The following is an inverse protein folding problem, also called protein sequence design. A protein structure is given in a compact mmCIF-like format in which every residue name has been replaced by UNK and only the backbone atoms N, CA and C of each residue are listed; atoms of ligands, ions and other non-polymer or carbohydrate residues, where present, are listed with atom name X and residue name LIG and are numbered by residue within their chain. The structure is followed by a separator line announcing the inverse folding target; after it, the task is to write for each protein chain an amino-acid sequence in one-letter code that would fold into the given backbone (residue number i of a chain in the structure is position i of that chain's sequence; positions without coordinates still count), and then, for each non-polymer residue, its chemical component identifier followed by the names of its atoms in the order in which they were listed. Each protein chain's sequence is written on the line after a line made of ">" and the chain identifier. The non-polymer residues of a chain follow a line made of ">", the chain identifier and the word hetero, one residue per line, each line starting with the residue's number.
data_IF_986645995355
#
_entry.id   IF_986645995355
#
_cell.length_a   1.000
_cell.length_b   1.000
_cell.length_c   1.000
_cell.angle_alpha   90.00
_cell.angle_beta   90.00
_cell.angle_gamma   90.00
#
_symmetry.space_group_name_H-M   'P 1'
#
loop_
_entity.id
_entity.type
_entity.pdbx_description
1 polymer ?
#
# COMPACT_ATOMS: atom_id res chain seq x y z
N UNK A 1 39.91 -1.83 25.66
CA UNK A 1 39.04 -1.56 26.58
C UNK A 1 37.98 -0.60 25.29
N UNK A 2 37.32 -1.64 25.21
CA UNK A 2 36.13 -1.29 24.43
C UNK A 2 34.94 -1.32 24.97
N UNK A 3 34.69 -0.36 25.97
CA UNK A 3 33.03 -0.26 26.78
C UNK A 3 32.38 0.88 26.83
N UNK A 4 30.91 0.88 26.17
CA UNK A 4 30.17 1.58 27.02
C UNK A 4 29.57 2.78 25.94
N UNK A 5 29.06 2.57 24.84
CA UNK A 5 27.69 3.37 24.80
C UNK A 5 26.83 3.11 23.76
N UNK A 6 26.47 2.22 23.37
CA UNK A 6 24.79 1.95 23.37
C UNK A 6 24.00 2.71 24.41
N UNK A 7 23.99 3.73 24.38
CA UNK A 7 22.64 4.64 24.69
C UNK A 7 21.22 3.48 24.09
N UNK A 8 20.40 2.68 24.83
CA UNK A 8 19.33 2.00 24.13
C UNK A 8 18.74 3.47 23.26
N UNK A 9 18.73 3.31 22.28
CA UNK A 9 17.76 4.79 21.80
C UNK A 9 16.32 3.91 21.98
N UNK A 10 15.90 5.43 22.25
CA UNK A 10 14.56 5.58 23.39
C UNK A 10 13.81 4.96 21.73
N UNK A 11 12.50 3.74 22.43
CA UNK A 11 12.05 3.48 20.96
C UNK A 11 11.10 4.25 20.63
N UNK A 12 11.01 4.64 19.59
CA UNK A 12 10.31 5.79 18.76
C UNK A 12 9.03 4.98 18.08
N UNK A 13 7.61 5.12 18.39
CA UNK A 13 6.54 4.78 17.20
C UNK A 13 6.71 4.99 15.94
N UNK A 14 6.95 3.73 15.00
CA UNK A 14 6.99 4.33 13.80
C UNK A 14 5.59 4.78 13.04
N UNK A 15 5.58 5.71 12.27
CA UNK A 15 4.54 5.89 11.14
C UNK A 15 3.88 5.20 10.60
N UNK A 16 2.16 4.39 10.31
CA UNK A 16 1.71 3.50 9.12
C UNK A 16 1.54 4.59 8.27
N UNK A 17 2.21 4.41 7.13
CA UNK A 17 1.46 5.03 5.90
C UNK A 17 0.80 4.22 5.10
N UNK A 18 -0.28 4.15 4.88
CA UNK A 18 -1.31 3.14 4.16
C UNK A 18 -1.40 4.12 2.86
N UNK A 19 -1.82 3.75 1.51
CA UNK A 19 -2.27 3.46 -0.02
C UNK A 19 -3.42 4.30 -0.15
N UNK A 20 -3.74 5.74 -0.56
CA UNK A 20 -4.83 5.55 -0.83
C UNK A 20 -5.07 6.20 -2.68
N UNK A 21 -6.27 5.30 -3.20
CA UNK A 21 -6.30 5.43 -5.01
C UNK A 21 -7.68 6.95 -4.98
N UNK A 22 -8.60 7.11 -3.87
CA UNK A 22 -9.54 7.81 -3.85
C UNK A 22 -9.39 8.05 -2.51
N UNK A 23 -10.30 9.17 -2.70
CA UNK A 23 -10.76 9.80 -1.04
C UNK A 23 -11.76 9.02 0.07
N UNK A 24 -12.39 7.87 -0.54
CA UNK A 24 -12.63 6.77 0.48
C UNK A 24 -11.99 6.09 0.76
N UNK A 25 -10.66 5.58 -0.06
CA UNK A 25 -9.86 4.88 0.56
C UNK A 25 -8.75 5.59 1.36
N UNK A 26 -8.81 7.10 1.40
CA UNK A 26 -7.91 7.91 2.03
C UNK A 26 -8.63 7.57 3.88
N UNK A 27 -9.99 8.40 3.83
CA UNK A 27 -10.57 8.48 4.83
C UNK A 27 -10.86 6.88 5.43
N UNK A 28 -10.78 5.84 4.76
CA UNK A 28 -11.08 4.15 5.29
C UNK A 28 -9.38 4.02 5.84
N UNK A 29 -8.06 4.48 5.37
CA UNK A 29 -6.84 3.61 5.52
C UNK A 29 -6.64 4.76 7.17
N UNK A 30 -7.29 5.96 7.47
CA UNK A 30 -7.14 6.68 8.82
C UNK A 30 -7.94 6.28 9.61
N UNK A 31 -9.70 6.13 9.24
CA UNK A 31 -10.11 5.64 10.50
C UNK A 31 -9.97 3.95 11.25
N UNK A 32 -9.34 2.92 9.89
CA UNK A 32 -8.46 1.62 10.08
C UNK A 32 -6.79 2.12 10.86
N UNK A 33 -6.41 3.19 11.16
CA UNK A 33 -5.33 3.11 12.09
C UNK A 33 -3.72 3.64 11.00
N UNK A 34 -4.26 4.43 10.10
CA UNK A 34 -3.09 4.43 9.10
C UNK A 34 -2.40 6.21 9.75
N UNK A 35 -1.47 6.72 10.06
CA UNK A 35 -1.17 7.75 11.12
C UNK A 35 -0.75 8.50 9.68
N UNK A 36 -0.78 8.24 8.13
CA UNK A 36 -0.47 8.94 7.34
C UNK A 36 -1.08 8.19 6.10
N UNK A 37 -1.03 8.83 4.98
CA UNK A 37 -1.95 8.39 3.88
C UNK A 37 -1.17 8.95 2.75
N UNK A 38 -0.42 8.47 1.64
CA UNK A 38 0.10 8.75 0.51
C UNK A 38 -0.63 8.51 -0.43
N UNK A 39 -1.03 9.49 -1.27
CA UNK A 39 -2.04 9.71 -2.82
C UNK A 39 -1.22 10.22 -4.28
N UNK A 40 -2.41 10.03 -4.96
CA UNK A 40 -0.92 10.86 -6.03
C UNK A 40 -2.06 12.35 -6.66
N UNK A 41 -1.91 12.89 -7.30
CA UNK A 41 -1.71 14.06 -8.00
C UNK A 41 -2.21 13.19 -9.31
N UNK A 42 -2.97 15.04 -10.35
CA UNK A 42 -3.00 14.54 -11.98
C UNK A 42 -1.72 14.42 -12.60
N UNK A 43 -0.86 15.22 -11.93
CA UNK A 43 0.20 15.28 -12.54
C UNK A 43 1.95 14.58 -11.69
N UNK A 44 3.11 14.37 -12.15
CA UNK A 44 4.44 14.02 -11.97
C UNK A 44 4.23 12.69 -11.56
N UNK A 45 3.48 12.13 -11.15
CA UNK A 45 3.25 10.78 -10.23
C UNK A 45 3.13 9.29 -11.11
N UNK A 46 3.93 8.66 -10.91
CA UNK A 46 3.99 7.13 -11.24
C UNK A 46 2.50 6.48 -11.76
N UNK A 47 1.68 6.95 -11.16
CA UNK A 47 0.33 5.89 -11.38
C UNK A 47 -1.11 7.31 -12.23
N UNK A 48 -0.05 7.79 -13.35
CA UNK A 48 -0.80 8.48 -13.99
C UNK A 48 -2.34 8.18 -14.37
N UNK A 49 -2.58 6.51 -14.76
CA UNK A 49 -3.77 6.05 -14.73
C UNK A 49 -4.54 5.43 -14.03
N UNK A 50 -4.07 5.58 -12.81
CA UNK A 50 -4.86 5.34 -11.77
C UNK A 50 -5.80 6.52 -11.19
N UNK A 51 -6.81 6.17 -10.26
CA UNK A 51 -7.35 7.33 -9.53
C UNK A 51 -6.46 8.38 -9.03
N UNK A 52 -6.73 9.96 -9.10
CA UNK A 52 -5.83 10.90 -8.84
C UNK A 52 -6.87 11.81 -8.86
N UNK A 53 -6.01 12.37 -7.34
CA UNK A 53 -6.98 13.32 -6.44
C UNK A 53 -7.27 15.20 -7.38
N UNK A 54 -8.34 15.60 -7.54
CA UNK A 54 -8.39 16.70 -7.73
C UNK A 54 -7.76 17.46 -6.54
N UNK A 55 -7.63 18.72 -6.72
CA UNK A 55 -6.91 19.94 -5.84
C UNK A 55 -8.36 20.32 -4.16
N UNK A 56 -9.48 19.84 -4.78
CA UNK A 56 -10.70 19.58 -4.36
C UNK A 56 -10.62 18.50 -3.09
N UNK A 57 -10.58 17.45 -4.07
CA UNK A 57 -10.37 16.22 -3.26
C UNK A 57 -9.36 16.06 -2.06
N UNK A 58 -7.83 16.50 -2.22
CA UNK A 58 -6.84 16.59 -2.09
C UNK A 58 -7.40 17.28 -0.42
N UNK A 59 -7.84 18.91 -0.67
CA UNK A 59 -8.12 19.74 0.44
C UNK A 59 -9.57 18.81 1.08
N UNK A 60 -10.31 18.56 1.14
CA UNK A 60 -11.17 17.79 1.91
C UNK A 60 -10.12 16.35 2.36
N UNK A 61 -9.43 15.94 1.73
CA UNK A 61 -8.93 14.70 2.42
C UNK A 61 -8.07 14.93 3.09
N UNK A 62 -7.24 16.12 2.94
CA UNK A 62 -6.17 17.08 4.15
C UNK A 62 -7.08 17.40 5.59
N UNK A 63 -8.26 18.19 5.04
CA UNK A 63 -9.42 18.79 6.04
C UNK A 63 -9.59 17.04 7.11
N UNK A 64 -10.07 15.93 6.53
CA UNK A 64 -9.93 15.01 7.07
C UNK A 64 -9.07 14.39 8.27
N UNK A 65 -7.90 14.02 7.52
CA UNK A 65 -6.61 13.84 7.88
C UNK A 65 -6.37 14.76 9.38
N UNK A 66 -6.67 15.89 9.39
CA UNK A 66 -6.51 17.05 10.40
C UNK A 66 -7.29 16.54 11.11
N UNK A 67 -8.04 16.41 11.06
CA UNK A 67 -9.43 16.03 12.06
C UNK A 67 -9.32 14.88 12.95
N UNK A 68 -7.97 13.81 12.84
CA UNK A 68 -7.85 12.68 13.16
C UNK A 68 -6.11 12.53 13.33
N UNK A 69 -5.67 14.02 13.48
CA UNK A 69 -4.12 13.85 14.03
C UNK A 69 -3.36 13.09 12.54
N UNK A 70 -3.71 12.58 11.74
CA UNK A 70 -3.25 12.00 10.28
C UNK A 70 -2.28 12.82 9.96
N UNK A 71 -1.74 12.79 8.83
CA UNK A 71 -0.75 13.33 7.16
C UNK A 71 -1.57 12.96 5.66
N UNK A 72 -1.21 13.53 4.86
CA UNK A 72 -1.46 13.12 3.57
C UNK A 72 0.05 13.91 2.95
N UNK A 73 0.45 12.87 2.01
CA UNK A 73 1.72 12.87 1.01
C UNK A 73 1.56 12.43 -0.40
N UNK A 74 1.70 13.33 -1.01
CA UNK A 74 1.82 13.25 -2.34
C UNK A 74 3.03 12.74 -2.92
N UNK A 75 2.48 11.68 -3.68
CA UNK A 75 3.58 11.05 -4.60
C UNK A 75 3.76 11.65 -6.28
N UNK A 76 5.22 12.61 -6.32
CA UNK A 76 5.17 12.88 -7.35
C UNK A 76 6.70 12.60 -7.97
N UNK A 77 6.86 11.45 -8.09
CA UNK A 77 7.79 10.79 -8.40
C UNK A 77 8.08 10.20 -9.71
N UNK A 78 7.41 10.82 -10.63
CA UNK A 78 7.94 10.25 -12.09
C UNK A 78 9.85 10.92 -12.42
N UNK A 79 10.13 10.05 -12.95
CA UNK A 79 11.47 10.59 -13.67
C UNK A 79 11.12 11.36 -14.91
N UNK A 80 11.83 12.80 -15.20
CA UNK A 80 11.48 13.85 -15.90
C UNK A 80 12.52 13.79 -17.21
N UNK A 81 11.96 14.39 -18.47
CA UNK A 81 12.36 14.17 -19.63
C UNK A 81 12.03 15.61 -19.87
N UNK A 82 13.29 16.32 -20.69
CA UNK A 82 13.08 17.73 -20.90
C UNK A 82 11.75 18.09 -21.24
N UNK A 83 11.24 19.24 -20.89
CA UNK A 83 9.95 19.92 -20.93
C UNK A 83 9.12 19.25 -19.91
N UNK A 84 8.82 17.97 -19.08
CA UNK A 84 8.60 17.64 -18.09
C UNK A 84 7.82 18.42 -17.18
N UNK A 85 9.37 19.55 -16.84
CA UNK A 85 9.14 20.07 -15.63
C UNK A 85 8.49 21.40 -15.60
N UNK A 86 7.79 21.56 -17.44
CA UNK A 86 6.95 22.60 -17.22
C UNK A 86 5.97 22.96 -16.52
N UNK A 87 5.42 23.91 -15.91
CA UNK A 87 4.25 23.66 -14.33
C UNK A 87 4.56 23.23 -13.38
N UNK A 88 6.03 22.48 -13.05
CA UNK A 88 6.06 21.82 -11.96
C UNK A 88 5.90 22.64 -10.89
N UNK A 89 6.72 23.91 -10.90
CA UNK A 89 6.35 24.74 -9.90
C UNK A 89 5.20 25.15 -9.32
N UNK A 90 3.91 25.45 -10.57
CA UNK A 90 2.64 25.97 -9.79
C UNK A 90 1.99 24.78 -8.99
N UNK A 91 2.29 23.56 -9.71
CA UNK A 91 1.86 21.92 -9.44
C UNK A 91 2.15 21.85 -7.51
N UNK A 92 3.46 22.57 -6.98
CA UNK A 92 4.39 22.48 -6.03
C UNK A 92 3.24 23.32 -5.36
N UNK A 93 3.61 24.68 -5.34
CA UNK A 93 2.94 25.35 -4.76
C UNK A 93 1.48 25.50 -4.18
N UNK A 94 0.36 24.60 -5.70
CA UNK A 94 -0.79 24.18 -5.22
C UNK A 94 -1.11 23.28 -3.95
N UNK A 95 0.12 22.22 -4.03
CA UNK A 95 0.23 21.33 -3.01
C UNK A 95 0.45 21.88 -1.51
N UNK A 96 1.38 22.63 -1.78
CA UNK A 96 1.41 23.39 -0.45
C UNK A 96 0.63 24.50 0.01
N UNK A 97 -0.18 25.14 -0.30
CA UNK A 97 -1.28 25.92 -0.02
C UNK A 97 -2.75 25.23 -0.23
N UNK A 98 -3.16 24.04 -0.57
CA UNK A 98 -3.90 22.95 -0.33
C UNK A 98 -3.56 22.74 1.16
N UNK A 99 -2.43 22.19 1.63
CA UNK A 99 -1.82 21.85 3.07
C UNK A 99 -1.60 20.86 3.28
N UNK A 100 -0.96 20.10 2.13
CA UNK A 100 -0.39 18.78 2.01
C UNK A 100 1.14 18.41 2.84
N UNK A 101 0.75 17.22 3.46
CA UNK A 101 2.22 17.36 4.86
C UNK A 101 3.80 17.30 4.04
N UNK A 102 3.56 16.54 3.29
CA UNK A 102 4.83 16.47 1.85
C UNK A 102 4.63 15.95 0.98
N UNK A 103 5.89 16.10 -0.36
CA UNK A 103 5.71 15.26 -1.37
C UNK A 103 6.89 14.57 -1.43
N UNK A 104 6.49 13.26 -2.44
CA UNK A 104 7.69 12.44 -2.45
C UNK A 104 8.06 12.15 -4.13
N UNK A 105 9.15 13.00 -4.01
CA UNK A 105 10.03 12.96 -5.17
C UNK A 105 11.20 11.86 -5.33
N UNK A 106 11.35 11.82 -6.61
CA UNK A 106 12.34 11.09 -7.25
C UNK A 106 13.36 11.55 -8.29
N UNK A 107 13.43 12.79 -8.99
CA UNK A 107 13.72 13.17 -9.91
C UNK A 107 14.48 14.70 -9.24
N UNK A 108 15.61 14.90 -9.51
CA UNK A 108 16.32 15.64 -8.83
C UNK A 108 16.00 17.24 -9.18
N UNK A 109 15.78 17.11 -10.52
CA UNK A 109 14.90 18.71 -11.38
C UNK A 109 13.47 19.21 -10.34
N UNK A 110 12.73 17.87 -10.23
CA UNK A 110 12.11 18.21 -9.05
C UNK A 110 12.06 18.41 -7.85
N UNK A 111 13.37 17.93 -7.32
CA UNK A 111 13.37 18.25 -5.83
C UNK A 111 13.54 19.85 -5.91
N UNK A 112 14.79 20.28 -6.93
CA UNK A 112 15.11 21.86 -6.93
C UNK A 112 13.49 22.83 -6.91
N UNK A 113 12.80 22.11 -8.23
CA UNK A 113 11.89 23.14 -7.77
C UNK A 113 10.96 23.35 -7.08
N UNK A 114 10.60 22.44 -6.43
CA UNK A 114 9.67 21.99 -5.27
C UNK A 114 10.55 22.79 -4.28
N UNK A 115 11.63 22.68 -3.71
CA UNK A 115 12.48 23.29 -2.73
C UNK A 115 12.38 25.06 -2.98
N UNK A 116 12.51 25.00 -4.47
CA UNK A 116 12.62 26.99 -4.90
C UNK A 116 11.25 27.23 -5.19
N UNK A 117 10.29 26.79 -5.40
CA UNK A 117 9.16 27.53 -6.00
C UNK A 117 8.18 27.23 -4.70
N UNK A 118 8.22 26.08 -3.99
CA UNK A 118 7.30 25.38 -2.80
C UNK A 118 7.80 25.87 -1.57
N UNK A 119 8.53 26.77 -0.86
CA UNK A 119 9.97 26.78 0.12
C UNK A 119 8.93 26.22 1.45
N UNK A 120 9.20 25.89 2.12
CA UNK A 120 8.48 24.97 3.49
C UNK A 120 7.67 23.51 3.04
N UNK A 121 6.99 23.28 2.28
CA UNK A 121 6.51 21.99 1.99
C UNK A 121 8.10 20.82 2.13
N UNK A 122 7.79 19.91 2.71
CA UNK A 122 8.77 18.80 2.82
C UNK A 122 8.93 18.30 1.74
N UNK A 123 10.00 17.17 1.54
CA UNK A 123 10.49 16.87 0.50
C UNK A 123 10.53 15.04 1.23
N UNK A 124 10.22 14.10 0.77
CA UNK A 124 10.41 12.92 1.22
C UNK A 124 11.26 12.08 -0.12
N UNK A 125 12.54 11.60 -0.26
CA UNK A 125 12.92 11.05 -1.18
C UNK A 125 12.01 9.78 -1.54
N UNK A 126 11.95 9.18 -2.74
CA UNK A 126 11.09 8.47 -3.26
C UNK A 126 11.69 6.83 -3.71
N UNK A 127 11.69 6.10 -3.27
CA UNK A 127 12.50 4.75 -3.46
C UNK A 127 12.68 4.32 -5.09
N UNK A 128 12.20 5.13 -5.76
CA UNK A 128 12.52 5.71 -7.59
C UNK A 128 13.46 5.80 -7.53
N UNK A 129 14.49 6.78 -6.72
CA UNK A 129 16.27 6.79 -6.82
C UNK A 129 16.40 6.10 -6.37
N UNK A 130 16.21 5.06 -5.82
CA UNK A 130 16.98 3.66 -5.30
C UNK A 130 17.91 3.70 -4.23
N UNK A 131 17.91 4.48 -3.35
CA UNK A 131 18.47 4.54 -2.22
C UNK A 131 18.96 3.59 -1.02
N UNK A 132 20.31 3.06 -0.58
CA UNK A 132 20.44 1.87 -0.77
C UNK A 132 21.23 1.78 0.45
N UNK A 133 22.24 3.26 0.91
CA UNK A 133 23.54 3.23 1.72
C UNK A 133 23.29 4.42 2.28
N UNK A 134 24.09 4.43 4.03
CA UNK A 134 23.89 5.84 4.28
C UNK A 134 24.49 6.91 3.85
N UNK A 135 25.50 7.04 2.88
CA UNK A 135 26.28 8.54 2.11
C UNK A 135 25.15 8.57 1.42
N UNK A 136 24.74 8.61 0.63
CA UNK A 136 23.36 8.21 -0.56
C UNK A 136 22.46 9.41 0.72
N UNK A 137 21.89 8.41 2.08
CA UNK A 137 20.94 9.52 2.86
C UNK A 137 21.67 10.60 3.51
N UNK A 138 22.93 10.69 3.62
CA UNK A 138 23.65 12.03 3.94
C UNK A 138 23.40 12.83 2.96
N UNK A 139 24.33 12.37 1.51
CA UNK A 139 23.68 13.37 0.47
C UNK A 139 21.98 13.96 0.85
N UNK A 140 21.56 13.27 0.66
CA UNK A 140 19.93 14.21 0.18
C UNK A 140 19.17 14.68 1.41
N UNK A 141 20.05 14.56 2.48
CA UNK A 141 19.54 15.62 3.20
C UNK A 141 20.68 16.50 3.76
N UNK A 142 21.57 16.53 3.27
CA UNK A 142 23.10 17.90 2.96
C UNK A 142 21.93 18.89 2.30
N UNK A 143 21.70 17.79 1.07
CA UNK A 143 20.19 18.94 -0.01
C UNK A 143 18.47 18.59 0.65
N UNK A 144 18.65 18.90 2.17
CA UNK A 144 17.67 19.70 2.79
C UNK A 144 15.72 18.64 2.33
N UNK A 145 16.40 17.35 2.61
CA UNK A 145 15.25 16.33 2.12
C UNK A 145 15.46 15.70 3.47
N UNK A 146 13.99 15.77 4.54
CA UNK A 146 13.58 15.29 5.58
C UNK A 146 13.62 14.07 5.72
N UNK A 147 12.99 13.29 4.70
CA UNK A 147 12.96 11.66 4.82
C UNK A 147 13.12 10.90 3.83
N UNK A 148 14.09 9.52 3.79
CA UNK A 148 14.11 8.88 2.58
C UNK A 148 13.33 7.68 2.80
N UNK A 149 13.00 7.43 1.46
CA UNK A 149 11.84 5.68 1.48
C UNK A 149 13.38 4.48 1.11
N UNK A 150 13.70 4.22 1.41
CA UNK A 150 14.70 3.04 1.00
C UNK A 150 14.70 2.34 -0.32
N UNK A 151 15.32 1.98 -0.90
CA UNK A 151 14.89 0.90 -2.09
C UNK A 151 15.04 -0.63 -1.60
N UNK A 152 13.64 -1.26 -2.06
CA UNK A 152 13.20 -2.73 -1.72
C UNK A 152 14.47 -3.85 -1.52
N UNK A 153 15.29 -3.58 -2.13
CA UNK A 153 16.54 -3.85 -2.16
C UNK A 153 17.29 -3.82 -0.50
N UNK A 154 17.18 -3.70 0.25
CA UNK A 154 17.88 -3.19 1.09
C UNK A 154 17.28 -4.04 2.36
N UNK A 155 18.46 -5.25 2.56
CA UNK A 155 18.77 -5.67 3.71
C UNK A 155 18.46 -5.64 5.30
N UNK A 156 17.66 -6.18 6.12
CA UNK A 156 17.45 -5.70 7.75
C UNK A 156 19.48 -5.37 8.37
N UNK A 157 20.31 -5.75 7.67
CA UNK A 157 21.50 -5.59 8.34
C UNK A 157 22.02 -4.03 8.00
N UNK A 158 21.72 -3.62 6.76
CA UNK A 158 21.44 -2.76 5.87
C UNK A 158 20.84 -1.50 6.43
N UNK A 159 19.80 -1.66 6.35
CA UNK A 159 18.82 -0.78 7.42
C UNK A 159 19.47 -0.70 9.00
N UNK A 160 20.07 -1.38 9.59
CA UNK A 160 20.62 -1.32 10.73
C UNK A 160 22.31 -0.36 10.69
N UNK A 161 22.84 -0.70 9.45
CA UNK A 161 23.93 -0.27 9.37
C UNK A 161 23.85 1.34 8.59
N UNK A 162 22.99 1.90 7.99
CA UNK A 162 22.27 3.10 7.64
C UNK A 162 21.99 4.05 8.90
N UNK A 163 21.12 3.22 9.79
CA UNK A 163 20.44 4.30 10.67
C UNK A 163 21.87 4.69 11.83
N UNK A 164 22.68 3.96 12.01
CA UNK A 164 24.06 4.24 12.87
C UNK A 164 24.75 5.17 12.42
N UNK A 165 24.61 5.37 10.55
CA UNK A 165 25.60 6.61 10.52
C UNK A 165 24.72 7.94 10.06
N UNK A 166 23.50 8.11 10.17
CA UNK A 166 22.80 8.78 10.08
C UNK A 166 21.34 9.25 10.69
N UNK A 167 20.40 10.47 10.84
CA UNK A 167 19.29 10.81 11.63
C UNK A 167 18.64 11.34 10.96
N UNK A 168 18.11 11.27 9.28
CA UNK A 168 17.28 11.32 8.40
C UNK A 168 16.41 10.48 8.83
N UNK A 169 14.87 10.87 8.58
CA UNK A 169 13.96 9.88 8.59
C UNK A 169 13.80 8.93 7.72
N UNK A 170 13.66 7.31 8.33
CA UNK A 170 13.92 6.53 7.09
C UNK A 170 12.41 5.90 7.19
N UNK A 171 11.96 5.78 5.73
CA UNK A 171 10.82 5.12 5.37
C UNK A 171 11.31 3.74 4.54
N UNK A 172 10.65 2.59 5.39
CA UNK A 172 10.63 1.55 4.39
C UNK A 172 9.09 0.99 4.11
N UNK A 173 8.89 -0.26 2.97
CA UNK A 173 8.04 -0.83 2.89
C UNK A 173 8.12 -1.92 3.46
N UNK A 174 6.88 -2.15 3.90
CA UNK A 174 6.26 -3.40 4.94
C UNK A 174 5.74 -4.70 4.14
N UNK A 175 4.76 -4.19 3.38
CA UNK A 175 3.49 -4.96 3.11
C UNK A 175 3.40 -4.50 1.61
N UNK A 176 2.92 -6.16 0.77
CA UNK A 176 2.47 -5.63 -0.14
C UNK A 176 3.33 -6.16 -1.76
N UNK A 177 2.83 -5.36 -3.02
CA UNK A 177 3.82 -5.97 -3.99
C UNK A 177 5.21 -5.48 -4.51
N UNK A 178 5.56 -6.50 -4.79
CA UNK A 178 7.23 -6.54 -5.07
C UNK A 178 7.63 -6.41 -6.51
N UNK A 179 8.12 -5.71 -6.98
CA UNK A 179 8.84 -5.12 -8.00
C UNK A 179 10.00 -6.20 -8.59
N UNK A 180 10.04 -7.01 -9.75
CA UNK A 180 10.73 -7.78 -10.52
C UNK A 180 12.26 -7.13 -10.18
N UNK A 181 12.39 -5.71 -11.11
CA UNK A 181 13.57 -4.98 -11.01
C UNK A 181 13.40 -3.79 -9.69
N UNK A 182 15.25 -4.03 -10.14
CA UNK A 182 15.50 -2.68 -8.85
C UNK A 182 14.63 -1.63 -8.99
N UNK A 183 14.70 -1.08 -7.53
CA UNK A 183 13.74 0.11 -7.55
C UNK A 183 13.87 1.29 -8.41
N UNK A 184 13.06 1.44 -8.99
CA UNK A 184 13.52 3.10 -10.40
C UNK A 184 14.12 2.93 -11.62
N UNK A 185 14.30 1.37 -11.80
CA UNK A 185 15.23 0.93 -12.91
C UNK A 185 14.65 -0.13 -13.61
N UNK A 186 13.25 -0.21 -13.39
CA UNK A 186 12.17 -1.06 -14.67
C UNK A 186 12.22 -0.30 -15.97
N UNK A 187 13.08 -1.54 -17.30
CA UNK A 187 12.78 -1.14 -18.73
C UNK A 187 11.66 -1.79 -19.36
N UNK A 188 11.46 -3.07 -18.50
CA UNK A 188 10.58 -4.47 -19.03
C UNK A 188 9.51 -3.70 -19.71
N UNK A 189 8.42 -2.58 -19.13
CA UNK A 189 7.02 -2.36 -19.85
C UNK A 189 7.76 -1.24 -21.54
N UNK A 190 8.65 -1.02 -21.48
CA UNK A 190 9.50 0.38 -22.57
C UNK A 190 9.12 -1.07 -23.90
N UNK A 191 9.96 -2.11 -23.37
CA UNK A 191 10.29 -3.07 -24.44
C UNK A 191 9.33 -3.59 -24.52
N UNK A 192 8.07 -4.14 -24.00
CA UNK A 192 6.96 -5.16 -24.02
C UNK A 192 5.98 -4.60 -24.44
N UNK A 193 5.27 -2.93 -24.19
CA UNK A 193 4.04 -2.58 -24.03
C UNK A 193 4.20 -1.08 -24.74
N UNK A 194 5.78 -0.53 -25.11
CA UNK A 194 6.06 0.57 -25.65
C UNK A 194 5.62 1.63 -24.54
N UNK A 195 5.71 1.45 -23.04
CA UNK A 195 5.34 2.40 -21.87
C UNK A 195 6.43 2.13 -21.17
N UNK A 196 6.60 3.51 -20.81
CA UNK A 196 7.59 3.98 -19.92
C UNK A 196 7.06 3.53 -17.97
N UNK A 197 7.25 2.70 -17.60
CA UNK A 197 7.13 2.52 -16.25
C UNK A 197 7.99 3.65 -15.36
N UNK A 198 9.02 3.93 -15.78
CA UNK A 198 9.22 5.08 -14.67
C UNK A 198 9.11 6.29 -15.06
N UNK A 199 8.13 6.47 -16.06
CA UNK A 199 6.66 7.16 -16.05
C UNK A 199 5.55 7.41 -16.06
N UNK A 200 5.21 6.99 -15.04
CA UNK A 200 3.90 6.30 -14.48
C UNK A 200 3.35 5.20 -16.06
N UNK A 201 4.09 4.79 -16.93
CA UNK A 201 3.45 3.69 -17.79
C UNK A 201 3.76 2.35 -17.56
N UNK A 202 3.93 1.84 -16.32
CA UNK A 202 4.19 0.11 -15.98
C UNK A 202 2.86 -0.24 -16.53
N UNK A 203 3.30 -1.24 -17.16
CA UNK A 203 2.01 -2.61 -17.77
C UNK A 203 1.92 -3.72 -16.69
N UNK A 204 3.01 -3.68 -15.84
CA UNK A 204 2.94 -4.55 -14.89
C UNK A 204 2.96 -5.90 -15.83
N UNK A 205 3.74 -5.90 -16.58
CA UNK A 205 4.18 -7.00 -18.11
C UNK A 205 5.04 -8.25 -16.83
N UNK A 206 5.72 -7.75 -16.16
CA UNK A 206 5.96 -9.07 -15.33
C UNK A 206 5.12 -9.95 -14.92
N UNK A 207 3.80 -9.80 -14.92
CA UNK A 207 3.12 -10.21 -14.30
C UNK A 207 2.30 -11.56 -15.04
N UNK A 208 2.61 -10.84 -16.43
CA UNK A 208 1.68 -11.72 -17.75
C UNK A 208 2.44 -12.93 -17.83
N UNK A 209 1.42 -13.96 -18.78
CA UNK A 209 1.84 -15.55 -18.36
C UNK A 209 3.10 -15.19 -19.65
N UNK A 210 3.60 -16.11 -19.85
CA UNK A 210 5.01 -16.14 -21.13
C UNK A 210 4.80 -17.37 -21.33
N UNK A 211 4.55 -18.13 -22.79
CA UNK A 211 5.23 -19.45 -23.51
C UNK A 211 6.47 -19.56 -23.81
N UNK A 212 7.01 -20.69 -22.98
CA UNK A 212 8.38 -21.22 -23.52
C UNK A 212 8.20 -21.80 -24.41
N UNK A 213 8.87 -21.90 -25.64
CA UNK A 213 9.38 -22.50 -26.95
C UNK A 213 10.87 -23.30 -26.83
N UNK A 214 10.66 -24.17 -27.63
CA UNK A 214 12.26 -25.14 -27.26
C UNK A 214 12.49 -24.56 -28.70
N UNK A 215 13.68 -23.55 -29.06
CA UNK A 215 14.33 -22.90 -30.63
C UNK A 215 15.56 -23.84 -30.61
N UNK A 216 16.41 -24.16 -31.39
CA UNK A 216 17.33 -24.79 -31.52
C UNK A 216 18.53 -23.08 -31.47
N UNK A 217 19.10 -23.07 -31.25
CA UNK A 217 20.16 -21.92 -30.72
C UNK A 217 20.75 -21.57 -32.60
N UNK A 218 19.89 -20.40 -32.37
CA UNK A 218 20.33 -19.49 -34.02
C UNK A 218 19.12 -19.70 -35.15
N UNK A 219 18.01 -20.16 -34.61
CA UNK A 219 16.85 -19.96 -35.60
C UNK A 219 15.91 -18.80 -35.53
N UNK A 220 15.30 -18.30 -36.22
CA UNK A 220 14.47 -17.29 -36.45
C UNK A 220 13.09 -17.99 -36.40
N UNK A 221 12.29 -17.65 -35.78
CA UNK A 221 11.08 -17.65 -35.81
C UNK A 221 10.08 -17.10 -37.17
N UNK A 222 10.06 -17.63 -37.70
CA UNK A 222 9.73 -17.17 -39.08
C UNK A 222 8.22 -16.83 -39.33
N UNK A 223 7.14 -17.09 -38.39
CA UNK A 223 5.75 -16.56 -38.40
C UNK A 223 5.44 -16.49 -37.09
N UNK A 224 4.37 -15.16 -36.43
CA UNK A 224 3.71 -15.02 -35.79
C UNK A 224 2.43 -15.96 -35.55
N UNK A 225 2.64 -16.83 -36.58
CA UNK A 225 1.32 -18.00 -36.68
C UNK A 225 2.10 -19.19 -36.41
N UNK A 226 3.33 -19.47 -35.73
CA UNK A 226 3.88 -21.08 -35.68
C UNK A 226 3.00 -21.22 -34.16
N UNK A 227 1.93 -22.13 -34.65
CA UNK A 227 1.57 -22.45 -33.11
C UNK A 227 2.36 -23.48 -32.55
N UNK A 228 3.46 -23.92 -32.60
CA UNK A 228 4.32 -24.93 -31.67
C UNK A 228 3.76 -25.14 -30.54
N UNK A 229 3.61 -26.35 -29.69
CA UNK A 229 2.81 -26.30 -28.44
C UNK A 229 3.69 -25.81 -27.58
N UNK A 230 2.80 -24.73 -26.55
CA UNK A 230 3.72 -24.35 -25.57
C UNK A 230 3.86 -25.39 -24.27
N UNK A 231 5.11 -25.43 -24.76
CA UNK A 231 5.62 -26.52 -23.73
C UNK A 231 5.78 -26.13 -22.00
N UNK A 232 5.98 -24.85 -21.66
CA UNK A 232 5.62 -24.55 -20.45
C UNK A 232 4.96 -23.31 -20.33
N UNK A 233 4.22 -22.65 -19.28
CA UNK A 233 4.20 -21.30 -19.17
C UNK A 233 4.92 -20.56 -17.62
N UNK A 234 5.10 -19.60 -17.80
CA UNK A 234 5.74 -18.89 -16.38
C UNK A 234 5.46 -17.01 -16.53
N UNK A 235 5.55 -16.85 -15.33
CA UNK A 235 5.85 -15.32 -15.00
C UNK A 235 6.70 -15.28 -14.16
N UNK A 236 7.01 -13.75 -14.85
CA UNK A 236 8.34 -13.36 -13.87
C UNK A 236 7.48 -12.21 -12.30
N UNK A 237 6.60 -12.34 -11.84
CA UNK A 237 5.95 -12.26 -10.64
C UNK A 237 6.39 -12.51 -9.06
N UNK A 238 7.02 -11.63 -8.94
CA UNK A 238 7.40 -11.82 -7.38
C UNK A 238 6.44 -12.05 -6.46
N UNK A 239 6.44 -13.07 -5.25
CA UNK A 239 5.11 -12.99 -4.14
C UNK A 239 5.22 -11.92 -3.67
N UNK A 240 4.03 -11.23 -3.34
CA UNK A 240 3.72 -10.14 -2.05
C UNK A 240 4.90 -10.22 -0.74
N UNK A 241 5.50 -8.86 -0.76
CA UNK A 241 6.03 -8.61 0.79
C UNK A 241 4.85 -8.41 1.85
N UNK A 242 5.27 -9.38 3.30
CA UNK A 242 4.86 -9.12 4.56
C UNK A 242 5.68 -9.13 5.61
N UNK A 243 6.44 -8.07 6.59
CA UNK A 243 6.92 -7.80 7.30
C UNK A 243 6.39 -7.87 9.31
N UNK A 244 5.07 -8.82 9.21
CA UNK A 244 3.95 -8.54 10.09
C UNK A 244 4.79 -9.09 10.96
N UNK A 245 5.51 -10.48 10.84
CA UNK A 245 6.73 -11.12 12.12
C UNK A 245 7.75 -10.76 12.69
N UNK A 246 7.93 -9.25 11.92
CA UNK A 246 9.48 -8.79 12.40
C UNK A 246 9.21 -7.07 12.42
N UNK A 247 8.18 -6.64 12.89
CA UNK A 247 7.89 -5.57 13.50
C UNK A 247 8.85 -4.98 14.88
N UNK A 248 9.22 -5.55 15.82
CA UNK A 248 9.98 -5.46 16.77
C UNK A 248 11.23 -4.88 15.98
N UNK A 249 11.85 -5.72 14.93
CA UNK A 249 13.24 -5.95 14.26
C UNK A 249 13.30 -4.31 13.55
N UNK A 250 12.50 -3.86 12.77
CA UNK A 250 11.59 -3.25 11.73
C UNK A 250 11.75 -1.58 12.83
N UNK A 251 11.52 -1.60 14.31
CA UNK A 251 11.49 -0.31 15.21
C UNK A 251 12.52 -0.25 15.65
N UNK A 252 13.34 -1.38 16.31
CA UNK A 252 15.02 -1.14 16.93
C UNK A 252 16.09 -0.70 15.88
N UNK A 253 15.96 -1.25 14.48
CA UNK A 253 16.46 -0.32 13.82
C UNK A 253 16.39 0.84 13.36
N UNK A 254 15.06 1.07 13.56
CA UNK A 254 14.93 2.74 13.51
C UNK A 254 14.60 3.59 12.44
N UNK A 255 13.78 2.20 11.74
CA UNK A 255 12.59 2.76 11.04
C UNK A 255 11.53 3.96 11.53
N UNK A 256 11.26 4.76 10.74
CA UNK A 256 10.34 6.36 11.13
C UNK A 256 9.57 5.81 10.68
N UNK A 257 9.19 5.13 9.22
CA UNK A 257 8.07 5.25 9.19
C UNK A 257 7.71 3.34 8.14
N UNK A 258 6.86 3.13 7.90
CA UNK A 258 5.97 2.01 7.88
C UNK A 258 5.21 1.81 6.92
N UNK A 259 5.63 2.27 5.40
CA UNK A 259 4.67 2.10 3.96
C UNK A 259 4.10 0.68 3.73
N UNK A 260 2.82 0.34 3.24
CA UNK A 260 2.47 -0.04 2.75
C UNK A 260 1.88 0.25 1.51
N UNK A 261 2.57 -0.71 0.58
CA UNK A 261 2.02 -0.49 -0.94
C UNK A 261 0.62 -1.29 -1.44
N UNK A 262 0.33 -0.47 -2.44
CA UNK A 262 -1.52 -1.11 -2.53
C UNK A 262 -2.29 0.23 -3.25
N UNK A 263 -2.16 1.04 -3.95
CA UNK A 263 -2.98 2.23 -3.82
C UNK A 263 -4.02 2.06 -5.08
N UNK A 264 -3.95 1.16 -5.66
CA UNK A 264 -4.49 0.50 -6.36
C UNK A 264 -5.47 -0.73 -6.01
N UNK A 265 -5.34 -0.98 -4.76
CA UNK A 265 -5.64 -2.34 -3.97
C UNK A 265 -7.64 -1.44 -3.62
N UNK A 266 -8.08 -2.74 -3.40
CA UNK A 266 -9.61 -2.30 -2.91
C UNK A 266 -9.25 -1.78 -1.45
N UNK A 267 -10.61 -1.38 -1.16
CA UNK A 267 -11.22 -0.43 0.53
C UNK A 267 -10.73 -1.75 1.65
N UNK A 268 -11.06 -2.77 1.26
CA UNK A 268 -11.08 -3.86 1.82
C UNK A 268 -9.56 -4.07 2.24
N UNK A 269 -8.52 -4.36 1.41
CA UNK A 269 -7.25 -4.37 1.51
C UNK A 269 -6.70 -2.95 2.43
N UNK A 270 -6.85 -2.07 2.03
CA UNK A 270 -6.42 -1.09 2.60
C UNK A 270 -7.01 -0.95 4.28
N UNK A 271 -8.46 -1.59 4.92
CA UNK A 271 -8.63 -1.27 5.60
C UNK A 271 -8.17 -2.33 6.90
N UNK A 272 -8.03 -3.69 6.18
CA UNK A 272 -7.50 -4.92 6.75
C UNK A 272 -5.77 -4.72 7.16
N UNK A 273 -4.90 -4.65 6.52
CA UNK A 273 -3.85 -4.28 6.08
C UNK A 273 -3.23 -3.05 7.11
N UNK A 274 -3.89 -2.13 7.43
CA UNK A 274 -3.81 -0.85 8.25
C UNK A 274 -3.94 -1.22 9.18
N UNK A 275 -5.25 -1.97 9.73
CA UNK A 275 -5.99 -2.27 11.09
C UNK A 275 -5.12 -3.29 11.75
N UNK A 276 -3.95 -4.35 10.71
CA UNK A 276 -3.27 -5.07 11.10
C UNK A 276 -1.81 -4.63 11.69
N UNK A 277 -1.44 -4.08 10.88
CA UNK A 277 0.12 -2.95 11.48
C UNK A 277 0.00 -2.14 12.45
N UNK A 278 -0.97 -1.64 12.54
CA UNK A 278 -1.49 -0.67 14.05
C UNK A 278 -1.70 -1.49 15.00
N UNK A 279 -2.37 -2.49 15.27
CA UNK A 279 -2.06 -3.38 16.28
C UNK A 279 -1.07 -3.80 16.61
N UNK A 280 -0.37 -4.91 15.55
CA UNK A 280 1.09 -5.26 15.82
C UNK A 280 1.91 -4.12 16.46
N UNK A 281 2.45 -2.63 15.85
CA UNK A 281 3.08 -1.64 16.46
C UNK A 281 2.69 -1.19 17.77
N UNK A 282 1.23 -0.73 17.93
CA UNK A 282 0.93 -0.54 19.15
C UNK A 282 1.33 -1.57 19.95
N UNK A 283 1.11 -2.44 20.13
CA UNK A 283 0.97 -3.98 21.11
C UNK A 283 2.30 -4.08 21.57
N UNK A 284 3.52 -3.81 20.50
CA UNK A 284 4.78 -3.91 20.43
C UNK A 284 5.66 -2.56 21.61
N UNK A 285 4.53 -1.23 20.95
CA UNK A 285 5.08 -0.30 21.49
C UNK A 285 4.53 -0.42 22.96
N UNK A 286 2.91 -0.84 23.53
CA UNK A 286 2.96 -1.12 24.53
C UNK A 286 3.70 -1.95 25.76
N UNK A 287 4.11 -3.55 25.20
CA UNK A 287 4.97 -4.17 26.07
C UNK A 287 6.17 -4.84 25.21
N UNK A 288 7.08 -3.67 25.14
CA UNK A 288 8.03 -4.51 24.23
C UNK A 288 8.96 -6.09 24.19
N UNK A 289 9.04 -6.27 25.81
CA UNK A 289 9.68 -7.32 26.05
C UNK A 289 8.93 -8.76 26.19
N UNK A 290 7.57 -8.49 26.28
CA UNK A 290 6.33 -9.72 25.87
C UNK A 290 5.83 -9.82 24.60
N UNK A 291 6.03 -8.81 23.45
CA UNK A 291 5.71 -8.86 22.46
C UNK A 291 5.63 -10.49 21.68
N UNK A 292 4.33 -10.47 21.36
CA UNK A 292 4.50 -11.67 20.27
C UNK A 292 4.01 -11.48 19.05
N UNK A 293 4.13 -11.87 17.86
CA UNK A 293 3.25 -11.65 16.24
C UNK A 293 2.11 -12.70 17.01
N UNK A 294 0.67 -11.91 16.92
CA UNK A 294 -0.50 -12.97 17.07
C UNK A 294 -1.01 -13.74 16.15
N UNK A 295 -1.14 -14.74 15.59
CA UNK A 295 -1.55 -15.75 14.83
C UNK A 295 -2.94 -14.82 13.95
N UNK A 296 -3.60 -14.51 14.73
CA UNK A 296 -4.73 -13.65 14.27
C UNK A 296 -4.66 -12.57 13.14
N UNK A 297 -3.38 -11.94 13.02
CA UNK A 297 -2.83 -11.04 12.35
C UNK A 297 -1.93 -11.66 10.86
N UNK A 298 -1.38 -12.37 11.00
CA UNK A 298 -1.48 -12.94 9.87
C UNK A 298 -2.47 -13.40 8.88
N UNK A 299 -3.41 -14.37 10.00
CA UNK A 299 -4.80 -14.93 8.95
C UNK A 299 -5.50 -13.82 8.35
N UNK A 300 -5.67 -12.35 9.26
CA UNK A 300 -6.10 -11.51 8.61
C UNK A 300 -5.66 -11.37 7.21
N UNK A 301 -4.25 -10.60 7.05
CA UNK A 301 -3.41 -10.80 6.12
C UNK A 301 -3.66 -11.45 5.12
N UNK A 302 -3.84 -13.09 5.19
CA UNK A 302 -4.06 -13.98 4.28
C UNK A 302 -5.74 -13.84 3.90
N UNK A 303 -6.69 -13.07 4.42
CA UNK A 303 -7.99 -13.26 3.97
C UNK A 303 -8.13 -11.71 2.59
N UNK A 304 -6.83 -10.90 2.76
CA UNK A 304 -6.64 -9.92 1.64
C UNK A 304 -5.76 -10.23 0.58
N UNK A 305 -4.72 -11.10 0.91
CA UNK A 305 -3.66 -11.32 0.19
C UNK A 305 -3.83 -12.15 -1.49
N UNK A 306 -3.36 -11.92 -2.11
CA UNK A 306 -3.55 -11.96 -3.60
C UNK A 306 -2.47 -12.69 -4.33
N UNK A 307 -1.15 -13.21 -3.60
CA UNK A 307 -0.16 -14.17 -3.81
C UNK A 307 0.20 -14.14 -2.69
N UNK A 308 1.41 -14.87 -2.56
CA UNK A 308 2.13 -15.79 -1.64
C UNK A 308 2.71 -14.86 -0.51
N UNK A 309 3.15 -14.67 0.80
CA UNK A 309 3.50 -13.87 1.41
C UNK A 309 5.23 -14.13 1.56
N UNK A 310 6.30 -13.53 1.42
CA UNK A 310 7.94 -13.31 1.73
C UNK A 310 8.31 -12.15 2.40
N UNK A 311 9.09 -12.25 3.02
CA UNK A 311 10.06 -11.05 3.75
C UNK A 311 11.22 -9.97 2.18
N UNK A 312 10.89 -10.39 0.96
CA UNK A 312 11.40 -9.71 0.11
C UNK A 312 12.98 -9.52 0.64
N UNK A 313 13.67 -9.05 0.41
CA UNK A 313 15.30 -8.72 0.57
C UNK A 313 15.70 -8.79 1.82
N UNK A 314 14.78 -8.66 3.31
CA UNK A 314 15.04 -8.03 4.31
C UNK A 314 16.19 -9.19 4.94
N UNK A 315 15.74 -10.40 4.66
CA UNK A 315 16.88 -11.52 5.35
C UNK A 315 17.40 -12.64 3.94
N UNK A 316 17.27 -11.96 3.28
CA UNK A 316 18.19 -12.94 2.01
C UNK A 316 17.73 -12.38 1.00
N UNK A 317 18.59 -12.40 -0.46
CA UNK A 317 18.25 -12.11 -1.57
C UNK A 317 17.08 -13.27 -2.52
N UNK A 318 16.05 -13.09 -3.08
CA UNK A 318 14.91 -13.43 -3.18
C UNK A 318 15.56 -14.78 -4.64
N UNK A 319 15.14 -15.88 -4.53
CA UNK A 319 15.37 -17.43 -5.16
C UNK A 319 14.31 -17.30 -6.09
N UNK A 320 14.07 -18.59 -6.94
CA UNK A 320 13.18 -19.20 -7.81
C UNK A 320 12.20 -19.41 -6.85
N UNK A 321 11.95 -19.35 -5.10
CA UNK A 321 11.07 -19.77 -4.20
C UNK A 321 10.06 -18.34 -4.02
N UNK A 322 10.57 -17.17 -4.30
CA UNK A 322 9.90 -16.23 -4.02
C UNK A 322 9.29 -15.40 -5.64
N UNK A 323 9.48 -16.75 -6.67
CA UNK A 323 8.93 -16.34 -7.58
C UNK A 323 7.32 -17.46 -7.71
N UNK A 324 6.58 -16.95 -8.63
CA UNK A 324 5.22 -17.26 -9.18
C UNK A 324 5.42 -18.15 -10.11
N UNK A 325 6.17 -19.43 -10.46
CA UNK A 325 6.29 -19.56 -11.65
C UNK A 325 4.70 -20.19 -11.98
N UNK A 326 4.58 -20.14 -13.31
CA UNK A 326 2.85 -21.05 -13.74
C UNK A 326 1.66 -20.34 -12.83
N UNK A 327 1.70 -19.48 -11.79
CA UNK A 327 0.59 -19.07 -11.18
C UNK A 327 0.75 -17.51 -11.12
N UNK A 328 -0.56 -16.77 -11.52
CA UNK A 328 -0.66 -15.35 -11.76
C UNK A 328 -0.74 -14.37 -10.09
N UNK A 329 -1.82 -15.05 -9.18
CA UNK A 329 -2.24 -14.83 -7.96
C UNK A 329 -2.72 -16.22 -7.21
N UNK A 330 -2.99 -15.84 -5.96
CA UNK A 330 -3.78 -16.80 -5.40
C UNK A 330 -5.00 -15.92 -5.35
N UNK A 331 -6.59 -16.70 -5.43
CA UNK A 331 -7.82 -16.11 -5.07
C UNK A 331 -8.43 -15.64 -3.96
N UNK A 332 -8.28 -14.77 -3.05
CA UNK A 332 -8.70 -14.48 -1.86
C UNK A 332 -9.65 -15.48 -1.46
N UNK A 333 -10.03 -16.04 -0.11
CA UNK A 333 -10.95 -16.69 0.03
C UNK A 333 -12.01 -16.17 1.07
N UNK A 334 -11.84 -14.77 0.96
CA UNK A 334 -12.69 -13.71 1.89
C UNK A 334 -13.39 -12.64 0.67
N UNK A 335 -14.75 -12.39 0.22
CA UNK A 335 -15.04 -11.84 -0.51
C UNK A 335 -15.80 -10.61 0.52
N UNK A 336 -15.22 -9.21 0.33
CA UNK A 336 -15.92 -7.89 0.53
C UNK A 336 -17.23 -7.55 -0.21
N UNK A 337 -18.31 -7.71 0.75
CA UNK A 337 -19.73 -7.62 0.60
C UNK A 337 -20.32 -6.33 0.95
N UNK A 338 -19.54 -5.73 1.30
CA UNK A 338 -20.49 -4.10 2.03
C UNK A 338 -20.12 -3.37 3.01
N UNK A 339 -20.17 -2.36 3.61
CA UNK A 339 -19.92 -1.80 4.39
C UNK A 339 -20.86 -1.07 5.31
N UNK A 340 -20.82 -0.25 6.85
CA UNK A 340 -21.87 0.05 7.25
C UNK A 340 -21.47 1.35 7.25
N UNK A 341 -23.35 1.90 7.34
CA UNK A 341 -23.70 3.39 6.84
C UNK A 341 -23.95 4.15 8.02
N UNK A 342 -25.20 3.11 8.87
CA UNK A 342 -25.07 4.14 10.29
C UNK A 342 -25.83 2.61 10.76
N UNK A 343 -25.76 3.29 12.15
CA UNK A 343 -26.20 1.64 13.33
C UNK A 343 -27.51 2.15 14.11
N UNK A 344 -28.73 1.54 14.41
CA UNK A 344 -29.88 1.91 15.21
C UNK A 344 -29.76 1.60 16.95
N UNK A 345 -29.27 1.63 18.06
CA UNK A 345 -29.05 0.95 19.20
C UNK A 345 -30.35 0.76 19.27
N UNK A 346 -31.82 1.23 19.32
CA UNK A 346 -33.10 1.11 19.58
C UNK A 346 -34.04 -0.40 18.85
N UNK A 347 -33.13 -0.33 17.30
CA UNK A 347 -33.34 -1.30 17.03
C UNK A 347 -32.97 -2.13 16.18
N UNK A 348 -31.69 -2.11 16.57
CA UNK A 348 -30.49 -2.95 16.22
C UNK A 348 -30.18 -3.38 15.03
N UNK A 349 -31.11 -1.61 14.23
CA UNK A 349 -31.08 -2.43 12.72
C UNK A 349 -30.02 -1.43 12.34
N UNK A 350 -28.40 -2.14 10.99
CA UNK A 350 -27.82 -1.23 10.80
C UNK A 350 -28.04 -1.45 9.02
N UNK A 351 -27.88 0.26 8.94
CA UNK A 351 -27.47 0.37 7.18
C UNK A 351 -26.54 -0.16 6.33
N UNK A 352 -26.70 -0.48 5.64
CA UNK A 352 -25.41 -1.19 5.04
C UNK A 352 -25.29 -0.80 3.41
N UNK A 353 -24.14 -0.05 2.93
CA UNK A 353 -23.76 -0.53 1.62
C UNK A 353 -23.36 -1.38 0.88
N UNK A 354 -23.92 -1.99 -0.05
CA UNK A 354 -23.47 -3.10 -0.82
C UNK A 354 -22.79 -2.89 -1.33
N UNK A 355 -21.42 -4.11 -1.26
CA UNK A 355 -20.23 -3.29 -2.90
C UNK A 355 -20.15 -5.13 -3.35
N UNK A 356 -21.00 -6.28 -2.77
CA UNK A 356 -20.66 -7.11 -3.61
C UNK A 356 -21.62 -8.04 -3.39
N UNK A 357 -22.37 -8.62 -3.99
CA UNK A 357 -23.73 -10.22 -3.80
C UNK A 357 -23.67 -10.39 -2.53
N UNK A 358 -24.27 -10.41 -1.50
CA UNK A 358 -24.71 -11.53 -0.99
C UNK A 358 -26.28 -11.84 -0.64
N UNK A 359 -26.91 -12.59 0.21
CA UNK A 359 -27.96 -13.21 0.19
C UNK A 359 -28.54 -13.39 1.36
N UNK A 360 -29.62 -13.33 1.81
CA UNK A 360 -30.52 -14.33 2.86
C UNK A 360 -29.57 -15.83 2.84
N UNK A 361 -29.46 -15.71 4.08
CA UNK A 361 -28.85 -17.66 4.30
C UNK A 361 -27.33 -17.61 4.28
N UNK A 362 -26.21 -16.43 3.90
CA UNK A 362 -25.10 -16.34 3.89
C UNK A 362 -24.69 -16.02 5.64
N UNK A 363 -23.28 -16.37 5.63
CA UNK A 363 -22.78 -16.29 7.15
C UNK A 363 -22.00 -14.99 6.41
N UNK A 364 -21.73 -13.88 6.96
CA UNK A 364 -20.82 -13.08 6.88
C UNK A 364 -20.29 -12.17 8.39
N UNK A 365 -19.01 -11.74 7.79
CA UNK A 365 -18.07 -11.19 9.27
C UNK A 365 -18.21 -9.63 9.39
N UNK A 366 -18.57 -9.05 10.48
CA UNK A 366 -18.30 -7.56 10.74
C UNK A 366 -16.92 -7.41 11.17
N UNK A 367 -16.63 -6.99 10.54
CA UNK A 367 -14.78 -5.95 10.96
C UNK A 367 -14.39 -4.67 11.24
N UNK A 368 -14.65 -3.97 11.52
CA UNK A 368 -13.99 -2.68 12.34
C UNK A 368 -12.61 -2.40 12.83
N UNK A 369 -12.11 -1.00 13.18
CA UNK A 369 -10.94 -0.60 13.49
C UNK A 369 -10.53 -1.36 14.97
N UNK A 370 -9.15 -2.21 15.30
CA UNK A 370 -9.05 -2.32 16.83
C UNK A 370 -9.81 -4.27 17.01
N UNK A 371 -9.40 -4.76 15.37
CA UNK A 371 -10.11 -6.46 15.98
C UNK A 371 -11.62 -6.54 16.50
N UNK A 372 -12.58 -5.74 16.41
CA UNK A 372 -13.81 -5.86 16.56
C UNK A 372 -14.41 -6.18 15.21
N UNK A 373 -14.51 -7.95 15.74
CA UNK A 373 -15.06 -9.23 14.90
C UNK A 373 -15.87 -10.00 15.29
N UNK A 374 -17.85 -9.74 14.10
CA UNK A 374 -18.13 -11.08 14.58
C UNK A 374 -18.65 -11.62 13.47
N UNK A 375 -19.71 -13.14 13.22
CA UNK A 375 -19.80 -13.58 12.14
C UNK A 375 -21.57 -13.84 12.66
N UNK A 376 -22.49 -13.54 11.77
CA UNK A 376 -23.83 -13.74 11.82
C UNK A 376 -24.80 -14.56 10.43
N UNK A 377 -25.37 -15.05 10.14
CA UNK A 377 -26.03 -15.56 9.60
C UNK A 377 -26.85 -14.61 8.64
N UNK A 378 -27.23 -13.87 7.79
CA UNK A 378 -28.52 -12.98 7.13
C UNK A 378 -29.42 -13.76 7.03
N UNK A 379 -30.55 -13.50 8.43
CA UNK A 379 -32.03 -13.75 8.58
C UNK A 379 -32.75 -13.13 7.65
N UNK A 380 -32.49 -11.65 7.63
CA UNK A 380 -33.12 -10.91 6.61
C UNK A 380 -33.04 -9.66 6.05
N UNK A 381 -33.24 -8.77 5.04
CA UNK A 381 -32.56 -7.59 4.52
C UNK A 381 -33.72 -6.46 3.76
N UNK A 382 -33.90 -5.75 4.00
CA UNK A 382 -34.53 -4.59 3.52
C UNK A 382 -33.93 -3.85 2.62
N UNK A 383 -34.81 -3.59 1.72
CA UNK A 383 -34.41 -2.57 0.64
C UNK A 383 -34.56 -1.35 1.17
N UNK A 384 -34.40 0.14 0.19
CA UNK A 384 -34.62 1.36 1.00
C UNK A 384 -35.97 1.87 1.05
N UNK A 385 -36.98 1.34 0.21
CA UNK A 385 -38.29 1.23 0.53
C UNK A 385 -39.18 0.73 1.64
N UNK A 386 -38.21 -0.39 2.65
CA UNK A 386 -38.54 -1.04 3.15
C UNK A 386 -39.69 -2.40 3.32
N UNK A 387 -39.03 -2.94 1.44
CA UNK A 387 -39.40 -3.96 1.63
C UNK A 387 -38.67 -5.08 1.58
N UNK A 388 -38.56 -6.39 1.88
CA UNK A 388 -38.20 -7.58 2.03
C UNK A 388 -37.67 -7.85 1.16
N UNK A 389 -36.16 -8.52 0.89
CA UNK A 389 -34.93 -9.01 0.07
C UNK A 389 -34.50 -9.63 0.46
N UNK A 390 -34.30 -10.79 -0.43
CA UNK A 390 -33.40 -12.16 -0.27
C UNK A 390 -32.23 -12.01 -0.44
N UNK A 391 -31.90 -11.20 -1.30
CA UNK A 391 -30.29 -10.82 -1.92
C UNK A 391 -30.24 -9.42 -2.28
N UNK A 392 -28.88 -8.66 -1.73
CA UNK A 392 -28.38 -7.47 -2.49
C UNK A 392 -27.71 -7.79 -3.75
N UNK A 393 -28.09 -7.88 -4.69
CA UNK A 393 -27.60 -7.82 -6.13
C UNK A 393 -26.62 -6.47 -6.77
N UNK A 394 -27.40 -5.63 -6.44
CA UNK A 394 -26.97 -4.33 -7.24
C UNK A 394 -26.10 -3.66 -6.72
N UNK A 395 -24.51 -3.44 -6.90
CA UNK A 395 -23.49 -2.16 -6.55
C UNK A 395 -23.96 -1.17 -6.21
N UNK A 396 -23.26 -1.12 -5.06
CA UNK A 396 -23.69 0.41 -3.86
C UNK A 396 -25.39 0.39 -3.77
N UNK A 397 -26.13 -0.54 -3.64
CA UNK A 397 -27.54 -0.68 -3.05
C UNK A 397 -27.32 -0.61 -1.62
N UNK A 398 -28.22 0.62 -0.99
CA UNK A 398 -28.21 0.50 0.15
C UNK A 398 -29.71 -0.07 0.83
N UNK A 399 -29.07 -1.18 2.21
CA UNK A 399 -29.79 -1.92 2.72
C UNK A 399 -29.90 -1.76 4.09
N UNK A 400 -31.03 -2.24 5.01
CA UNK A 400 -30.87 -2.37 5.99
C UNK A 400 -31.16 -3.48 6.65
N UNK A 401 -30.78 -4.00 7.81
CA UNK A 401 -30.49 -5.67 8.27
C UNK A 401 -30.39 -5.46 10.33
N UNK A 402 -31.02 -6.47 10.83
CA UNK A 402 -30.58 -6.77 11.84
C UNK A 402 -29.20 -7.10 12.17
N UNK A 403 -28.42 -6.46 12.95
CA UNK A 403 -27.02 -7.28 13.27
C UNK A 403 -27.00 -7.63 14.92
N UNK A 404 -26.25 -8.89 14.94
CA UNK A 404 -26.08 -9.36 16.38
C UNK A 404 -25.22 -8.94 17.44
N UNK A 405 -24.49 -7.45 16.90
CA UNK A 405 -23.35 -6.98 17.92
C UNK A 405 -23.69 -5.53 16.98
N UNK A 406 -23.35 -4.44 18.64
CA UNK A 406 -23.58 -2.91 17.51
C UNK A 406 -22.18 -3.00 16.74
N UNK A 407 -22.25 -1.80 15.73
CA UNK A 407 -21.58 -1.46 14.95
C UNK A 407 -21.22 -0.16 14.57
N UNK A 408 -20.17 0.57 13.97
CA UNK A 408 -20.30 1.78 13.61
C UNK A 408 -20.18 1.80 12.14
N UNK A 409 -20.59 3.15 11.69
CA UNK A 409 -20.15 3.44 10.57
C UNK A 409 -18.30 3.47 10.24
N UNK A 410 -18.28 2.80 9.00
CA UNK A 410 -17.19 2.38 7.95
C UNK A 410 -16.54 0.99 8.57
N UNK A 411 -17.60 0.36 9.76
CA UNK A 411 -17.15 -0.74 9.70
C UNK A 411 -17.24 -1.67 8.61
N UNK A 412 -16.41 -2.97 7.96
CA UNK A 412 -16.57 -3.53 6.56
C UNK A 412 -17.30 -5.01 6.69
N UNK A 413 -17.54 -5.79 6.30
CA UNK A 413 -18.75 -6.56 6.01
C UNK A 413 -17.65 -7.75 4.98
N UNK A 414 -17.52 -8.76 4.78
CA UNK A 414 -17.20 -9.95 4.35
C UNK A 414 -17.93 -11.05 5.02
N UNK A 415 -17.47 -12.35 3.17
CA UNK A 415 -17.94 -13.43 3.58
C UNK A 415 -16.90 -14.32 3.16
N UNK A 416 -16.88 -15.64 3.69
CA UNK A 416 -16.14 -16.79 2.86
C UNK A 416 -16.08 -17.11 1.08
N UNK A 417 -15.80 -17.08 0.77
CA UNK A 417 -16.53 -17.82 -0.82
C UNK A 417 -16.48 -19.21 -0.70
#
# INVERSE_FOLDING_TARGET
>A
MMNEMTAKRKLKRPEILAPAGTLEKLKTAIHYGADAVYIGGNAYGLRSRAGNFTYEEMAEGVAFAKEHDAKVYVAANMVTHEGNEEGAGEFFRSLRDVGISAVIVSDPALIEICATEAPGLPIHLSTQASATNFETLEFWKEEGLERVVLAREVSMEEVAEIRKNTDIEIEAFIHGAMCISYSGRCTLSNHMSMRDANRGGCSQSCRWKYGLFDMPFGQERNSLTDTGEIEEEFSMSAVDMSMIEHIPELIENGVDSFKIEGRMKSIHYVSTVSNVYKAAVDSYMEDPENYVCKQEWIDELWKVAQRELATGFYYNTPTENEQLFGERRKIPVYKFVGEVLSYDEATQIATIRQRNLFSVGDEIEFYGPGFSHFSQTVEIMHNEEGESIDRAPNPMMVLAMPVAQPVKPGDMIRKRK
#
